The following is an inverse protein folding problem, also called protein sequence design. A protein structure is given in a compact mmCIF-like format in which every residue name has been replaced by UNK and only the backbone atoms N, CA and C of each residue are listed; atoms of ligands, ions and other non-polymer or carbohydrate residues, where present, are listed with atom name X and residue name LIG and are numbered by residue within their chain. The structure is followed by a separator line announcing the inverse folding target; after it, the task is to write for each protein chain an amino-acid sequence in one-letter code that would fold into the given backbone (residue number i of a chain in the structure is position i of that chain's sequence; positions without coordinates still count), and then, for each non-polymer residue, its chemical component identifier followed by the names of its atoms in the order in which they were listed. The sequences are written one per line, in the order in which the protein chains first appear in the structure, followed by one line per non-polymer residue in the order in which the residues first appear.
data_IF_255128820194
#
_entry.id   IF_255128820194
#
_cell.length_a   1.000
_cell.length_b   1.000
_cell.length_c   1.000
_cell.angle_alpha   90.00
_cell.angle_beta   90.00
_cell.angle_gamma   90.00
#
_symmetry.space_group_name_H-M   'P 1'
#
loop_
_entity.id
_entity.type
_entity.pdbx_description
1 polymer ?
#
# COMPACT_ATOMS: atom_id res chain seq x y z
N UNK A 1 -10.24 -7.49 26.60
CA UNK A 1 -10.68 -6.01 25.40
C UNK A 1 -11.28 -6.45 24.34
N UNK A 2 -12.30 -5.67 23.84
CA UNK A 2 -12.48 -5.99 22.03
C UNK A 2 -12.70 -5.00 20.98
N UNK A 3 -11.88 -5.13 19.91
CA UNK A 3 -11.85 -3.79 19.06
C UNK A 3 -13.02 -4.26 17.64
N UNK A 4 -13.47 -3.01 17.27
CA UNK A 4 -14.35 -2.84 15.93
C UNK A 4 -13.37 -2.62 15.04
N UNK A 5 -12.71 -3.11 14.10
CA UNK A 5 -11.94 -2.79 12.80
C UNK A 5 -13.11 -2.40 11.66
N UNK A 6 -12.82 -1.66 11.10
CA UNK A 6 -13.49 -0.88 9.60
C UNK A 6 -12.59 -1.16 8.84
N UNK A 7 -12.54 -1.72 7.29
CA UNK A 7 -11.81 -1.95 6.77
C UNK A 7 -12.93 -2.01 5.48
N UNK A 8 -12.05 -1.52 4.23
CA UNK A 8 -12.58 -2.17 2.86
C UNK A 8 -12.16 -3.54 2.58
N UNK A 9 -10.79 -3.75 2.73
CA UNK A 9 -9.52 -4.87 2.10
C UNK A 9 -9.71 -5.90 3.41
N UNK A 10 -10.40 -7.02 3.17
CA UNK A 10 -10.64 -8.34 3.75
C UNK A 10 -10.47 -9.34 3.00
N UNK A 11 -10.00 -10.46 3.68
CA UNK A 11 -10.20 -11.87 2.94
C UNK A 11 -11.29 -12.29 2.11
N UNK A 12 -11.48 -12.20 1.40
CA UNK A 12 -10.18 -13.19 0.38
C UNK A 12 -9.77 -11.84 -0.81
N UNK A 13 -10.10 -10.37 -0.45
CA UNK A 13 -9.29 -9.84 -1.27
C UNK A 13 -7.92 -9.81 -1.08
N UNK A 14 -7.03 -9.21 -2.05
CA UNK A 14 -5.91 -9.64 -2.31
C UNK A 14 -5.28 -8.59 -2.58
N UNK A 15 -3.71 -8.13 -2.42
CA UNK A 15 -3.00 -7.35 -2.77
C UNK A 15 -2.43 -6.22 -1.10
N UNK A 16 -1.57 -5.46 -1.78
CA UNK A 16 -0.74 -4.71 -0.41
C UNK A 16 -2.09 -4.25 0.55
N UNK A 17 -3.28 -3.81 0.13
CA UNK A 17 -4.23 -2.97 0.99
C UNK A 17 -4.93 -4.30 1.91
N UNK A 18 -4.70 -4.89 1.87
CA UNK A 18 -5.48 -6.75 3.08
C UNK A 18 -4.46 -6.40 4.22
N UNK A 19 -3.20 -7.16 3.50
CA UNK A 19 -1.59 -7.71 4.52
C UNK A 19 -2.16 -7.03 6.29
N UNK A 20 -1.85 -5.67 6.06
CA UNK A 20 -1.69 -5.04 7.10
C UNK A 20 -2.54 -5.12 8.76
N UNK A 21 -3.82 -4.98 8.08
CA UNK A 21 -4.89 -5.22 8.90
C UNK A 21 -5.57 -6.45 9.00
N UNK A 22 -5.46 -7.04 8.06
CA UNK A 22 -5.24 -8.98 8.47
C UNK A 22 -4.41 -9.37 9.43
N UNK A 23 -2.66 -9.32 9.51
CA UNK A 23 -2.14 -9.50 10.20
C UNK A 23 -1.81 -8.85 11.56
N UNK A 24 -2.20 -7.77 11.69
CA UNK A 24 -2.65 -7.20 12.90
C UNK A 24 -4.28 -7.84 13.59
N UNK A 25 -5.01 -7.90 13.02
CA UNK A 25 -6.16 -8.81 13.36
C UNK A 25 -5.89 -9.41 14.17
N UNK A 26 -4.93 -10.65 13.61
CA UNK A 26 -4.63 -11.84 13.67
C UNK A 26 -3.67 -12.03 15.08
N UNK A 27 -2.68 -11.28 15.25
CA UNK A 27 -1.98 -10.95 16.27
C UNK A 27 -2.80 -10.06 17.62
N UNK A 28 -3.62 -9.49 17.26
CA UNK A 28 -4.63 -8.93 18.35
C UNK A 28 -5.11 -10.01 19.24
N UNK A 29 -5.68 -11.26 18.40
CA UNK A 29 -6.43 -11.91 18.63
C UNK A 29 -5.41 -13.00 19.16
N UNK A 30 -4.10 -13.42 18.84
CA UNK A 30 -3.11 -14.13 19.92
C UNK A 30 -2.81 -13.61 20.65
N UNK A 31 -3.20 -12.00 21.13
CA UNK A 31 -2.75 -11.41 22.29
C UNK A 31 -3.76 -10.97 22.90
N UNK A 32 -4.73 -11.80 22.91
CA UNK A 32 -6.17 -11.62 23.88
C UNK A 32 -6.83 -10.52 23.63
N UNK A 33 -6.82 -9.49 22.79
CA UNK A 33 -7.80 -8.61 22.45
C UNK A 33 -8.64 -9.33 21.23
N UNK A 34 -10.08 -9.09 21.17
CA UNK A 34 -10.91 -9.73 20.40
C UNK A 34 -11.19 -9.13 19.11
N UNK A 35 -11.29 -9.41 18.24
CA UNK A 35 -11.65 -8.12 17.50
C UNK A 35 -12.73 -8.75 16.73
N UNK A 36 -13.76 -7.70 16.13
CA UNK A 36 -14.92 -7.70 15.09
C UNK A 36 -14.16 -6.97 13.54
N UNK A 37 -14.62 -7.22 12.80
CA UNK A 37 -14.67 -6.35 11.50
C UNK A 37 -15.54 -6.48 11.04
N UNK A 38 -15.92 -5.02 10.35
CA UNK A 38 -16.82 -4.40 9.47
C UNK A 38 -16.18 -4.30 8.15
N UNK A 39 -16.79 -4.77 7.32
CA UNK A 39 -16.37 -4.51 5.98
C UNK A 39 -17.25 -4.96 4.72
N UNK A 40 -17.34 -4.20 3.47
CA UNK A 40 -18.65 -4.19 2.73
C UNK A 40 -18.58 -5.68 2.55
N UNK A 41 -19.58 -6.69 1.71
CA UNK A 41 -19.81 -7.96 1.41
C UNK A 41 -19.83 -8.31 -0.10
N UNK A 42 -19.79 -7.25 -0.78
CA UNK A 42 -19.54 -6.75 -2.31
C UNK A 42 -18.62 -5.91 -3.01
N UNK A 43 -17.23 -6.26 -2.54
CA UNK A 43 -16.17 -5.06 -2.88
C UNK A 43 -15.74 -5.27 -4.10
N UNK A 44 -15.37 -3.94 -4.91
CA UNK A 44 -14.88 -3.67 -5.96
C UNK A 44 -13.26 -4.10 -5.52
N UNK A 45 -12.69 -5.15 -5.73
CA UNK A 45 -11.20 -5.57 -5.78
C UNK A 45 -10.52 -5.63 -6.48
N UNK A 46 -9.39 -5.00 -6.91
CA UNK A 46 -8.19 -5.17 -8.19
C UNK A 46 -8.21 -7.30 -8.21
N UNK A 47 -7.86 -7.74 -7.30
CA UNK A 47 -7.17 -8.37 -6.80
C UNK A 47 -8.09 -9.70 -6.17
N UNK A 48 -8.15 -10.83 -5.93
CA UNK A 48 -8.52 -11.83 -5.13
C UNK A 48 -7.22 -13.21 -4.81
N UNK A 49 -7.48 -13.35 -3.27
CA UNK A 49 -6.27 -14.14 -3.18
C UNK A 49 -6.87 -15.21 -1.70
N UNK A 50 -7.84 -15.78 -2.43
CA UNK A 50 -8.20 -16.87 -1.56
C UNK A 50 -7.56 -17.72 -0.05
N UNK A 51 -6.23 -17.76 -0.70
CA UNK A 51 -5.31 -18.39 0.33
C UNK A 51 -5.25 -17.39 1.57
N UNK A 52 -5.42 -16.28 1.74
CA UNK A 52 -5.73 -15.36 3.16
C UNK A 52 -6.78 -15.40 3.68
N UNK A 53 -7.87 -16.86 3.38
CA UNK A 53 -8.46 -16.95 4.26
C UNK A 53 -8.11 -17.92 5.39
N UNK A 54 -6.72 -18.43 5.55
CA UNK A 54 -6.32 -19.34 6.19
C UNK A 54 -5.79 -18.67 7.13
N UNK A 55 -5.28 -17.28 6.86
CA UNK A 55 -4.89 -16.42 8.04
C UNK A 55 -5.85 -15.56 8.83
N UNK A 56 -7.14 -15.93 8.74
CA UNK A 56 -8.40 -15.24 9.36
C UNK A 56 -8.52 -16.42 10.63
N UNK A 57 -7.93 -16.01 11.58
CA UNK A 57 -8.67 -16.66 13.18
C UNK A 57 -10.13 -16.77 13.19
N UNK A 58 -10.34 -18.05 13.92
CA UNK A 58 -11.70 -18.43 13.58
C UNK A 58 -12.57 -17.91 14.54
N UNK A 59 -12.08 -17.18 15.46
CA UNK A 59 -13.16 -16.31 16.36
C UNK A 59 -13.70 -14.94 16.35
N UNK A 60 -13.00 -14.61 14.97
CA UNK A 60 -13.43 -13.49 14.37
C UNK A 60 -14.67 -13.01 13.64
N UNK A 61 -15.50 -12.46 14.19
CA UNK A 61 -17.06 -11.37 13.98
C UNK A 61 -16.82 -10.92 12.98
N UNK A 62 -17.59 -11.17 11.56
CA UNK A 62 -16.84 -10.96 10.25
C UNK A 62 -18.33 -10.09 9.81
N UNK A 63 -18.58 -8.93 10.16
CA UNK A 63 -19.73 -8.22 9.60
C UNK A 63 -19.77 -7.40 8.36
N UNK A 64 -20.62 -7.67 7.61
CA UNK A 64 -20.37 -7.55 6.00
C UNK A 64 -22.61 -6.63 5.94
N UNK A 65 -22.16 -5.58 5.08
CA UNK A 65 -22.93 -4.82 4.66
C UNK A 65 -23.13 -4.30 3.23
N UNK A 66 -23.93 -4.71 2.30
CA UNK A 66 -23.69 -4.15 0.64
C UNK A 66 -23.49 -2.74 0.75
N UNK A 67 -22.24 -2.86 -0.36
CA UNK A 67 -21.87 -1.21 -0.68
C UNK A 67 -22.66 -0.68 -2.17
N UNK A 68 -23.15 0.13 -2.39
CA UNK A 68 -23.04 0.92 -3.09
C UNK A 68 -21.92 1.71 -3.95
N UNK A 69 -21.99 1.58 -5.29
CA UNK A 69 -20.45 2.00 -5.93
C UNK A 69 -20.63 2.53 -7.06
N UNK A 70 -21.01 3.93 -7.52
CA UNK A 70 -21.11 4.45 -7.77
C UNK A 70 -20.46 3.94 -9.56
N UNK A 71 -18.84 3.74 -9.28
CA UNK A 71 -18.11 2.89 -10.42
C UNK A 71 -18.83 1.72 -10.85
N UNK A 72 -19.28 0.85 -9.90
CA UNK A 72 -19.82 -0.38 -10.56
C UNK A 72 -21.17 -0.25 -11.87
N UNK A 73 -22.12 0.85 -11.54
CA UNK A 73 -23.05 1.85 -12.38
C UNK A 73 -22.36 1.97 -14.00
N UNK A 74 -20.91 2.53 -13.79
CA UNK A 74 -19.86 3.38 -14.66
C UNK A 74 -19.34 2.32 -15.40
N UNK A 75 -19.13 1.29 -14.84
CA UNK A 75 -18.86 0.22 -15.27
C UNK A 75 -19.40 -0.54 -16.22
N UNK A 76 -20.61 -0.43 -15.78
CA UNK A 76 -22.07 -1.61 -16.37
C UNK A 76 -22.31 -0.89 -17.91
N UNK A 77 -22.01 0.55 -18.03
CA UNK A 77 -22.17 1.64 -18.87
C UNK A 77 -21.39 1.24 -19.92
N UNK A 78 -19.77 1.34 -19.19
CA UNK A 78 -18.79 1.16 -20.50
C UNK A 78 -18.20 0.01 -21.00
N UNK A 79 -18.88 -1.08 -20.22
CA UNK A 79 -18.77 -2.46 -20.62
C UNK A 79 -19.47 -2.38 -22.41
N UNK A 80 -20.67 -1.71 -22.31
CA UNK A 80 -21.01 -2.04 -23.68
C UNK A 80 -20.30 -1.24 -24.71
N UNK A 81 -18.83 -0.49 -24.79
CA UNK A 81 -18.10 0.35 -25.34
C UNK A 81 -16.78 -0.40 -25.46
N UNK A 82 -16.42 -1.43 -24.93
CA UNK A 82 -15.32 -2.08 -24.84
C UNK A 82 -14.39 -2.38 -23.80
N UNK A 83 -13.57 -2.81 -23.75
CA UNK A 83 -12.46 -3.25 -22.16
C UNK A 83 -11.58 -2.43 -22.68
N UNK A 84 -11.56 -1.50 -21.56
CA UNK A 84 -9.81 -0.85 -21.13
C UNK A 84 -10.47 -0.47 -19.65
N UNK A 85 -10.03 -1.08 -18.35
CA UNK A 85 -9.64 -0.51 -17.23
C UNK A 85 -9.61 1.19 -17.22
N UNK A 86 -10.35 1.65 -17.04
CA UNK A 86 -10.13 3.31 -16.73
C UNK A 86 -9.37 3.64 -15.35
N UNK A 87 -7.95 3.53 -14.96
CA UNK A 87 -7.76 3.45 -13.74
C UNK A 87 -6.11 3.13 -13.63
N UNK A 88 -5.50 2.19 -15.20
CA UNK A 88 -4.19 2.22 -15.55
C UNK A 88 -3.84 3.28 -16.30
N UNK A 89 -3.19 4.18 -16.61
CA UNK A 89 -2.32 5.24 -17.53
C UNK A 89 -2.24 4.28 -18.92
N UNK A 90 -2.83 4.02 -19.63
CA UNK A 90 -2.85 3.15 -20.86
C UNK A 90 -3.37 4.44 -22.24
N UNK A 91 -2.25 4.85 -22.28
CA UNK A 91 -2.33 5.67 -23.05
C UNK A 91 -3.13 5.73 -25.12
N UNK A 92 -4.02 6.63 -25.75
CA UNK A 92 -4.02 6.30 -26.65
C UNK A 92 -5.35 6.35 -27.17
N UNK A 93 -5.98 7.58 -27.76
CA UNK A 93 -7.34 7.14 -28.93
C UNK A 93 -8.79 6.98 -28.48
N UNK A 94 -9.65 7.87 -28.62
CA UNK A 94 -10.70 7.94 -28.72
C UNK A 94 -11.65 7.93 -27.53
N UNK A 95 -11.64 9.06 -26.72
CA UNK A 95 -12.74 9.33 -26.06
C UNK A 95 -12.19 10.84 -24.94
N UNK A 96 -11.29 11.46 -25.65
CA UNK A 96 -10.84 12.14 -24.44
C UNK A 96 -11.57 13.51 -23.53
N UNK A 97 -12.37 13.78 -24.44
CA UNK A 97 -13.43 14.19 -24.04
C UNK A 97 -14.31 13.27 -22.42
N UNK A 98 -14.53 12.80 -22.42
CA UNK A 98 -15.30 11.55 -21.54
C UNK A 98 -15.00 11.44 -21.29
N UNK A 99 -13.45 10.57 -20.84
CA UNK A 99 -12.13 10.36 -20.28
C UNK A 99 -12.08 11.58 -19.16
N UNK A 100 -11.94 12.61 -19.59
CA UNK A 100 -11.96 13.99 -18.64
C UNK A 100 -12.67 14.23 -17.91
N UNK A 101 -14.32 14.00 -18.29
CA UNK A 101 -15.51 14.28 -17.64
C UNK A 101 -15.36 13.16 -16.49
N UNK A 102 -14.90 12.10 -16.69
CA UNK A 102 -15.35 10.84 -16.14
C UNK A 102 -14.11 10.79 -14.41
N UNK A 103 -13.07 11.62 -15.05
CA UNK A 103 -11.48 11.66 -14.62
C UNK A 103 -12.51 12.96 -12.92
N UNK A 104 -12.71 14.12 -13.49
CA UNK A 104 -13.33 14.96 -13.37
C UNK A 104 -15.04 14.77 -12.32
N UNK A 105 -15.34 13.91 -12.67
CA UNK A 105 -16.40 13.26 -12.03
C UNK A 105 -16.07 12.56 -11.21
N UNK A 106 -15.82 12.05 -11.12
CA UNK A 106 -15.14 10.84 -9.82
C UNK A 106 -14.06 11.67 -8.93
N UNK A 107 -13.06 13.06 -9.20
CA UNK A 107 -12.24 14.02 -8.46
C UNK A 107 -13.27 14.66 -7.89
N UNK A 108 -14.39 15.26 -8.21
CA UNK A 108 -15.45 16.33 -7.70
C UNK A 108 -17.17 16.01 -7.19
N UNK A 109 -17.38 14.66 -7.65
CA UNK A 109 -18.54 14.41 -6.69
C UNK A 109 -18.51 13.12 -5.56
N UNK A 110 -17.27 12.29 -5.68
CA UNK A 110 -16.73 11.05 -4.95
C UNK A 110 -15.86 11.60 -4.02
N UNK A 111 -15.97 12.32 -2.97
CA UNK A 111 -15.18 12.86 -2.10
C UNK A 111 -15.23 12.13 -0.60
N UNK A 112 -14.37 11.54 0.18
CA UNK A 112 -12.98 11.59 -0.32
C UNK A 112 -13.16 10.46 -1.34
N UNK A 113 -13.65 9.77 -1.88
CA UNK A 113 -13.21 8.56 -2.68
C UNK A 113 -14.85 7.91 -3.16
N UNK A 114 -14.44 6.95 -4.20
CA UNK A 114 -15.54 6.38 -4.61
C UNK A 114 -16.11 6.02 -3.77
N UNK A 115 -15.94 5.42 -2.28
CA UNK A 115 -16.78 4.85 -1.38
C UNK A 115 -17.65 5.40 -0.06
N UNK A 116 -17.71 7.07 -0.74
CA UNK A 116 -17.79 7.71 0.24
C UNK A 116 -20.27 7.42 -0.29
N UNK A 117 -20.29 6.56 -0.84
CA UNK A 117 -21.86 6.18 -0.67
C UNK A 117 -22.07 5.07 0.17
N UNK A 118 -21.03 4.49 0.95
CA UNK A 118 -21.12 3.52 1.98
C UNK A 118 -20.96 4.13 3.50
N UNK A 119 -20.71 5.35 4.09
CA UNK A 119 -20.42 5.94 5.05
C UNK A 119 -21.74 5.84 5.61
N UNK A 120 -23.03 6.23 5.48
CA UNK A 120 -24.09 6.26 5.75
C UNK A 120 -25.04 5.44 6.15
N UNK A 121 -24.67 4.52 5.11
CA UNK A 121 -25.64 2.75 5.83
C UNK A 121 -25.15 2.28 6.75
N UNK A 122 -23.46 2.59 6.77
CA UNK A 122 -22.13 1.94 7.47
C UNK A 122 -22.34 2.80 8.79
N UNK A 123 -22.93 3.90 9.00
CA UNK A 123 -22.86 4.35 10.15
C UNK A 123 -24.26 4.05 10.85
N UNK A 124 -25.33 4.20 10.39
CA UNK A 124 -26.33 2.95 10.77
C UNK A 124 -26.24 1.88 11.05
N UNK A 125 -25.89 1.35 10.29
CA UNK A 125 -25.48 -0.19 10.77
C UNK A 125 -24.86 -0.07 12.09
N UNK A 126 -23.90 0.25 12.10
CA UNK A 126 -22.91 0.28 13.32
C UNK A 126 -23.38 1.02 14.19
N UNK A 127 -23.89 1.56 14.66
CA UNK A 127 -25.20 2.15 15.32
C UNK A 127 -25.84 0.96 16.31
N UNK A 128 -26.70 0.40 15.55
CA UNK A 128 -27.71 -0.51 15.95
C UNK A 128 -26.55 -1.78 16.73
N UNK A 129 -25.31 -2.33 16.10
CA UNK A 129 -24.99 -3.15 15.82
C UNK A 129 -24.30 -2.84 17.80
N UNK A 130 -23.68 -1.72 17.96
CA UNK A 130 -23.32 -0.98 18.82
C UNK A 130 -23.64 -1.31 20.13
N UNK A 131 -24.99 -0.46 20.18
CA UNK A 131 -25.96 -0.62 21.25
C UNK A 131 -25.74 -2.55 21.99
N UNK A 132 -25.75 -3.34 20.62
CA UNK A 132 -25.78 -4.60 21.30
C UNK A 132 -24.74 -4.99 22.09
N UNK A 133 -23.18 -4.73 21.20
CA UNK A 133 -22.39 -5.23 21.35
C UNK A 133 -21.07 -4.54 21.59
N UNK A 134 -20.72 -4.14 23.26
CA UNK A 134 -19.65 -3.15 23.23
C UNK A 134 -18.16 -3.51 22.82
N UNK A 135 -17.51 -2.37 22.62
CA UNK A 135 -16.65 -2.87 21.98
C UNK A 135 -15.63 -1.36 23.00
N UNK A 136 -14.45 -1.51 23.10
CA UNK A 136 -13.63 -0.83 23.90
C UNK A 136 -12.95 0.36 23.39
N UNK A 137 -12.75 0.13 21.66
CA UNK A 137 -12.11 0.80 20.72
C UNK A 137 -12.76 0.49 18.82
N UNK A 138 -12.97 1.63 18.12
CA UNK A 138 -12.85 1.38 16.62
C UNK A 138 -11.74 1.89 16.47
N UNK A 139 -11.36 0.98 15.01
CA UNK A 139 -10.34 1.66 13.99
C UNK A 139 -10.37 1.39 12.99
N UNK A 140 -10.49 2.50 12.04
CA UNK A 140 -10.39 3.03 10.40
C UNK A 140 -9.57 2.60 10.08
N UNK A 141 -8.93 1.88 8.82
CA UNK A 141 -8.01 2.26 8.05
C UNK A 141 -8.38 2.63 6.91
N UNK A 142 -7.60 3.73 6.11
CA UNK A 142 -7.73 4.10 4.96
C UNK A 142 -6.34 3.75 4.16
N UNK A 143 -6.22 3.81 2.88
CA UNK A 143 -7.34 4.15 1.84
C UNK A 143 -7.96 2.88 1.71
N UNK A 144 -9.96 2.97 1.38
CA UNK A 144 -10.35 3.95 0.99
C UNK A 144 -10.10 5.01 2.32
N UNK A 145 -10.62 6.33 2.31
CA UNK A 145 -10.46 7.13 3.55
C UNK A 145 -12.02 7.68 3.95
N UNK A 146 -13.04 7.02 2.92
CA UNK A 146 -14.64 6.44 3.47
C UNK A 146 -14.23 5.86 5.15
N UNK A 147 -13.59 4.97 4.92
CA UNK A 147 -13.37 4.31 6.65
C UNK A 147 -13.61 4.93 7.28
N UNK A 148 -12.79 6.12 7.43
CA UNK A 148 -12.11 7.51 8.51
C UNK A 148 -13.61 8.30 8.61
N UNK A 149 -15.01 8.29 7.34
CA UNK A 149 -15.89 8.72 7.69
C UNK A 149 -16.62 8.21 8.43
N UNK A 150 -16.60 6.95 8.20
CA UNK A 150 -17.52 5.96 9.52
C UNK A 150 -17.38 6.20 10.90
N UNK A 151 -15.92 6.12 11.25
CA UNK A 151 -15.37 6.27 12.36
C UNK A 151 -15.72 7.95 12.71
N UNK A 152 -15.96 8.81 12.05
CA UNK A 152 -15.72 10.19 12.09
C UNK A 152 -17.41 10.22 12.45
N UNK A 153 -18.74 9.75 11.82
CA UNK A 153 -19.76 9.11 12.31
C UNK A 153 -20.47 8.72 13.28
N UNK A 154 -19.68 7.76 13.97
CA UNK A 154 -19.78 6.74 14.78
C UNK A 154 -19.04 7.87 15.85
N UNK A 155 -18.14 8.23 16.64
CA UNK A 155 -17.22 9.15 17.44
C UNK A 155 -18.43 10.25 17.58
N UNK A 156 -18.89 11.14 16.50
CA UNK A 156 -19.53 12.21 16.65
C UNK A 156 -21.06 11.68 17.19
N UNK A 157 -21.57 10.92 17.11
CA UNK A 157 -23.33 10.22 17.47
C UNK A 157 -22.55 9.78 18.70
N UNK A 158 -21.26 9.10 19.60
CA UNK A 158 -21.07 8.52 20.77
C UNK A 158 -19.59 8.99 21.32
N UNK A 159 -19.55 10.46 21.42
CA UNK A 159 -18.08 11.24 21.65
C UNK A 159 -17.25 10.57 23.09
N UNK A 160 -17.91 9.44 23.53
CA UNK A 160 -17.15 8.75 24.58
C UNK A 160 -16.45 7.37 24.25
N UNK A 161 -16.88 6.95 22.38
CA UNK A 161 -16.12 5.79 21.93
C UNK A 161 -14.78 6.36 21.23
N UNK A 162 -13.96 5.41 21.88
CA UNK A 162 -12.57 5.71 21.84
C UNK A 162 -12.48 5.07 19.98
N UNK A 163 -12.01 6.06 19.36
CA UNK A 163 -11.42 5.76 17.70
C UNK A 163 -9.89 6.07 17.45
N UNK A 164 -9.23 5.04 16.86
CA UNK A 164 -8.21 5.33 16.83
C UNK A 164 -8.17 5.32 14.76
N UNK A 165 -7.95 6.32 14.19
CA UNK A 165 -7.83 6.24 12.69
C UNK A 165 -6.48 5.87 12.10
N UNK A 166 -6.09 4.76 11.25
CA UNK A 166 -4.76 4.46 10.75
C UNK A 166 -4.54 5.07 9.24
N UNK A 167 -3.67 5.98 9.13
CA UNK A 167 -3.53 6.79 7.51
C UNK A 167 -2.54 5.95 7.23
N UNK A 168 -2.72 4.53 6.61
CA UNK A 168 -1.60 3.97 5.36
C UNK A 168 -0.96 4.96 4.55
N UNK A 169 -1.62 5.65 4.07
CA UNK A 169 -1.23 6.99 2.89
C UNK A 169 -1.34 7.89 3.01
N UNK A 170 -0.98 8.95 2.08
CA UNK A 170 -1.37 10.15 2.49
C UNK A 170 -2.87 10.54 1.61
N UNK A 171 -3.82 11.60 2.49
CA UNK A 171 -5.01 11.26 1.82
C UNK A 171 -5.36 13.06 0.88
N UNK A 172 -4.78 13.93 1.49
CA UNK A 172 -5.22 14.99 0.44
C UNK A 172 -3.85 15.06 -0.52
N UNK A 173 -2.93 15.11 0.14
CA UNK A 173 -1.32 14.80 -0.82
C UNK A 173 -1.54 13.65 -2.06
N UNK A 174 -2.58 13.09 -1.77
CA UNK A 174 -1.90 11.48 -2.84
C UNK A 174 -2.03 12.00 -4.24
N UNK A 175 -0.44 11.46 -4.74
CA UNK A 175 -0.32 11.58 -6.34
C UNK A 175 -1.42 11.42 -7.22
N UNK A 176 -2.21 10.15 -7.25
CA UNK A 176 -3.01 10.24 -8.16
C UNK A 176 -4.11 11.64 -8.13
N UNK A 177 -4.29 12.07 -7.30
CA UNK A 177 -5.47 13.35 -7.34
C UNK A 177 -5.11 14.28 -8.17
N UNK A 178 -3.62 14.60 -8.67
CA UNK A 178 -3.38 15.45 -9.70
C UNK A 178 -3.91 14.84 -10.60
N UNK A 179 -4.21 13.60 -11.22
CA UNK A 179 -4.70 13.08 -12.24
C UNK A 179 -6.26 12.71 -12.67
N UNK A 180 -6.71 13.71 -10.95
CA UNK A 180 -8.20 13.59 -11.79
C UNK A 180 -9.39 15.08 -12.18
N UNK A 181 -8.15 15.96 -12.21
CA UNK A 181 -8.60 17.25 -12.31
C UNK A 181 -10.28 18.17 -11.18
N UNK A 182 -9.35 17.60 -10.04
CA UNK A 182 -9.83 18.29 -9.18
C UNK A 182 -9.97 19.95 -9.13
N UNK A 183 -11.16 20.42 -9.02
CA UNK A 183 -11.67 21.60 -8.79
C UNK A 183 -10.98 22.06 -7.31
N UNK A 184 -10.87 23.55 -7.17
CA UNK A 184 -10.20 24.17 -5.88
C UNK A 184 -10.91 23.68 -4.19
N UNK A 185 -13.13 23.62 -4.88
CA UNK A 185 -13.54 23.80 -4.07
C UNK A 185 -13.31 21.93 -3.54
N UNK A 186 -13.18 21.21 -4.29
CA UNK A 186 -12.97 19.54 -4.29
C UNK A 186 -11.90 19.63 -3.50
N UNK A 187 -10.69 19.69 -3.99
CA UNK A 187 -9.21 19.91 -2.82
C UNK A 187 -9.70 20.68 -1.48
N UNK A 188 -10.09 21.44 -1.27
CA UNK A 188 -10.49 21.93 0.13
C UNK A 188 -11.36 21.37 0.82
N UNK A 189 -12.38 20.89 0.18
CA UNK A 189 -12.86 19.30 0.86
C UNK A 189 -12.61 18.27 1.29
N UNK A 190 -11.54 18.32 0.24
CA UNK A 190 -10.74 16.54 1.15
C UNK A 190 -9.34 17.16 2.15
N UNK A 191 -9.09 18.26 1.97
CA UNK A 191 -8.14 18.46 3.54
C UNK A 191 -9.50 19.24 4.43
N UNK A 192 -10.18 19.16 4.22
CA UNK A 192 -11.16 19.50 5.38
C UNK A 192 -11.58 18.71 6.19
N UNK A 193 -12.16 17.27 5.24
CA UNK A 193 -11.93 16.53 5.61
C UNK A 193 -11.32 15.46 6.50
N UNK A 194 -9.63 15.40 5.85
CA UNK A 194 -8.34 14.70 6.32
C UNK A 194 -8.44 15.43 7.61
N UNK A 195 -8.56 16.87 7.56
CA UNK A 195 -8.21 17.65 9.29
C UNK A 195 -9.18 17.35 10.07
N UNK A 196 -10.99 17.36 9.73
CA UNK A 196 -11.86 16.68 10.56
C UNK A 196 -11.57 15.37 11.27
N UNK A 197 -11.33 14.70 10.39
CA UNK A 197 -10.88 12.62 11.05
C UNK A 197 -9.63 13.18 12.01
N UNK A 198 -8.52 13.88 11.76
CA UNK A 198 -7.34 13.80 12.04
C UNK A 198 -7.48 14.67 13.75
N UNK A 199 -8.54 15.75 13.67
CA UNK A 199 -9.28 16.04 14.73
C UNK A 199 -9.83 15.62 15.99
N UNK A 200 -10.67 14.57 15.05
CA UNK A 200 -11.85 14.28 16.41
C UNK A 200 -11.37 12.70 16.16
N UNK A 201 -10.48 11.97 15.82
CA UNK A 201 -9.86 10.45 16.33
C UNK A 201 -9.07 11.01 17.67
N UNK A 202 -9.12 9.96 18.62
CA UNK A 202 -8.71 9.83 19.74
C UNK A 202 -6.91 10.20 19.71
N UNK A 203 -6.49 8.99 18.50
CA UNK A 203 -5.48 8.97 18.10
C UNK A 203 -4.98 8.60 16.82
N UNK A 204 -4.18 8.75 16.04
CA UNK A 204 -3.60 8.42 14.70
C UNK A 204 -2.06 7.35 14.76
N UNK A 205 -2.67 6.93 13.67
CA UNK A 205 -1.44 5.79 13.71
C UNK A 205 -0.97 6.43 11.89
N UNK A 206 0.21 6.50 11.61
CA UNK A 206 1.08 6.56 10.33
C UNK A 206 1.70 5.46 9.89
N UNK A 207 2.25 5.54 9.01
CA UNK A 207 3.36 4.48 8.33
C UNK A 207 4.40 5.38 8.03
N UNK A 208 4.72 6.29 8.03
CA UNK A 208 5.81 7.11 7.62
C UNK A 208 5.76 8.43 8.76
N UNK A 209 6.95 9.08 9.00
CA UNK A 209 7.07 10.39 9.60
C UNK A 209 7.16 11.55 8.72
N UNK A 210 6.68 11.52 7.34
CA UNK A 210 6.37 12.71 6.61
C UNK A 210 5.16 12.58 6.80
N UNK A 211 4.07 11.63 6.71
CA UNK A 211 2.59 12.27 6.66
C UNK A 211 2.50 12.19 8.92
N UNK A 212 3.09 12.00 9.75
CA UNK A 212 2.83 12.46 11.20
C UNK A 212 3.24 13.61 10.81
N UNK A 213 4.19 14.47 10.55
CA UNK A 213 4.29 16.10 10.66
C UNK A 213 3.17 16.54 9.53
N UNK A 214 2.72 16.10 8.69
CA UNK A 214 1.54 16.80 7.93
C UNK A 214 0.59 16.87 8.75
N UNK A 215 0.18 15.54 9.58
CA UNK A 215 -1.46 15.51 10.78
C UNK A 215 -1.35 16.00 11.85
N UNK A 216 0.50 16.08 12.44
CA UNK A 216 0.44 16.85 13.98
C UNK A 216 0.37 18.33 13.61
N UNK A 217 0.99 18.95 12.64
CA UNK A 217 0.99 20.25 11.98
C UNK A 217 -0.27 21.11 11.89
N UNK A 218 -1.35 20.04 11.97
CA UNK A 218 -2.96 20.43 12.60
C UNK A 218 -3.78 20.51 13.67
N UNK A 219 -2.90 19.56 14.79
CA UNK A 219 -4.19 19.15 15.93
C UNK A 219 -3.83 18.70 16.73
N UNK A 220 -4.57 18.48 17.75
CA UNK A 220 -4.64 17.93 19.49
C UNK A 220 -4.43 16.54 19.45
N UNK A 221 -4.82 15.69 18.27
CA UNK A 221 -4.47 14.05 18.63
C UNK A 221 -3.03 13.54 18.81
N UNK A 222 -3.16 12.73 19.71
CA UNK A 222 -1.82 11.84 19.52
C UNK A 222 -1.03 11.35 18.41
N UNK A 223 -0.35 11.21 17.26
CA UNK A 223 -0.44 11.12 16.23
C UNK A 223 0.87 9.89 16.44
N UNK A 224 0.81 8.66 16.35
CA UNK A 224 1.78 7.52 16.75
C UNK A 224 2.38 6.84 15.18
N UNK A 225 3.91 6.56 14.94
CA UNK A 225 4.10 6.29 14.18
C UNK A 225 4.56 4.56 14.43
N UNK A 226 3.77 3.89 13.48
CA UNK A 226 3.96 1.97 13.54
C UNK A 226 4.31 2.09 11.73
N UNK A 227 5.21 1.54 11.14
CA UNK A 227 5.53 1.41 10.16
C UNK A 227 4.78 -0.02 9.61
N UNK A 228 5.01 -0.05 8.19
CA UNK A 228 4.57 -1.27 7.41
C UNK A 228 5.81 -2.95 8.37
N UNK A 229 5.51 -4.07 7.74
CA UNK A 229 5.97 -4.88 8.71
C UNK A 229 5.75 -6.12 7.59
N UNK A 230 6.84 -7.35 8.27
CA UNK A 230 6.98 -8.48 7.66
C UNK A 230 6.32 -9.51 8.23
N UNK A 231 6.11 -10.54 8.33
CA UNK A 231 5.55 -12.03 8.87
C UNK A 231 5.78 -13.22 8.63
N UNK A 232 7.10 -13.54 9.73
CA UNK A 232 8.03 -14.25 9.34
C UNK A 232 7.10 -15.64 9.08
N UNK A 233 5.46 -16.12 9.09
CA UNK A 233 4.51 -17.36 8.62
C UNK A 233 4.86 -17.19 7.38
N UNK A 234 4.78 -16.22 6.69
CA UNK A 234 4.50 -16.10 5.09
C UNK A 234 5.80 -16.48 4.36
N UNK A 235 7.31 -16.88 5.23
CA UNK A 235 8.21 -17.23 4.90
C UNK A 235 8.41 -18.98 4.56
N UNK A 236 9.14 -19.35 3.59
CA UNK A 236 9.32 -21.08 3.93
C UNK A 236 9.93 -21.06 5.18
N UNK A 237 10.03 -22.14 5.69
CA UNK A 237 10.53 -22.52 6.73
C UNK A 237 12.74 -23.25 6.20
N UNK A 238 12.67 -23.07 5.06
CA UNK A 238 14.34 -23.57 4.72
C UNK A 238 14.07 -22.54 3.63
N UNK A 239 15.31 -22.17 3.40
CA UNK A 239 15.82 -21.00 1.95
C UNK A 239 16.20 -21.76 1.10
N UNK A 240 15.63 -21.54 -0.43
CA UNK A 240 16.26 -22.72 -1.68
C UNK A 240 17.78 -22.60 -1.26
N UNK A 241 18.05 -23.14 -1.83
CA UNK A 241 19.67 -23.45 -2.30
C UNK A 241 20.24 -22.45 -3.06
N UNK A 242 21.25 -21.99 -2.70
CA UNK A 242 21.66 -20.74 -3.82
C UNK A 242 21.91 -21.68 -5.00
N UNK A 243 21.63 -20.87 -6.27
CA UNK A 243 21.56 -21.22 -7.80
C UNK A 243 23.28 -21.30 -8.00
N UNK A 244 23.68 -22.16 -8.11
CA UNK A 244 25.17 -21.74 -8.68
C UNK A 244 24.85 -21.07 -10.31
N UNK A 245 24.18 -20.42 -10.40
CA UNK A 245 23.75 -19.42 -11.81
C UNK A 245 24.82 -18.49 -12.22
N UNK A 246 25.46 -18.35 -12.98
CA UNK A 246 25.58 -17.19 -13.29
C UNK A 246 25.58 -16.06 -14.21
N UNK A 247 23.77 -16.31 -13.95
CA UNK A 247 23.31 -14.97 -14.44
C UNK A 247 22.89 -14.24 -12.93
N UNK A 248 22.72 -12.80 -12.90
CA UNK A 248 22.31 -12.18 -11.74
C UNK A 248 21.04 -11.77 -11.64
N UNK A 249 20.04 -12.32 -11.15
CA UNK A 249 18.83 -11.99 -10.85
C UNK A 249 18.43 -10.88 -10.11
N UNK A 250 17.43 -9.96 -10.96
CA UNK A 250 17.76 -8.49 -9.98
C UNK A 250 15.70 -8.39 -9.79
N UNK A 251 14.73 -8.95 -8.62
CA UNK A 251 13.50 -8.85 -8.80
C UNK A 251 12.63 -8.12 -8.67
N UNK A 252 11.47 -7.01 -8.62
CA UNK A 252 10.80 -6.29 -8.09
C UNK A 252 9.41 -7.12 -8.05
N UNK A 253 8.92 -6.87 -6.86
CA UNK A 253 8.00 -7.37 -6.58
C UNK A 253 6.60 -6.70 -5.62
N UNK A 254 5.98 -5.86 -7.06
CA UNK A 254 4.87 -4.77 -6.86
C UNK A 254 4.64 -4.55 -8.33
N UNK A 255 3.24 -3.76 -8.59
CA UNK A 255 2.77 -2.85 -9.63
C UNK A 255 4.31 -1.56 -9.64
N UNK A 256 4.38 -1.54 -11.15
CA UNK A 256 5.16 -0.54 -11.63
C UNK A 256 4.78 0.00 -12.89
N UNK A 257 3.81 1.37 -12.21
CA UNK A 257 2.99 2.10 -12.93
C UNK A 257 4.26 3.44 -13.36
N UNK A 258 3.95 4.41 -14.06
CA UNK A 258 4.67 5.53 -14.63
C UNK A 258 5.40 5.97 -13.96
N UNK A 259 5.05 6.36 -13.19
CA UNK A 259 5.84 7.13 -11.73
C UNK A 259 6.92 6.06 -11.04
N UNK A 260 6.88 5.17 -11.63
CA UNK A 260 8.04 4.44 -10.70
C UNK A 260 9.24 3.92 -12.19
N UNK A 261 9.25 4.36 -13.09
CA UNK A 261 9.59 3.99 -14.26
C UNK A 261 11.25 4.54 -13.69
N UNK A 262 12.41 4.01 -14.16
CA UNK A 262 13.60 3.82 -13.55
C UNK A 262 14.70 3.84 -14.89
N UNK A 263 14.69 4.88 -15.57
CA UNK A 263 15.30 4.67 -16.83
C UNK A 263 17.10 4.95 -16.45
N UNK A 264 17.54 5.39 -15.91
CA UNK A 264 18.96 5.15 -14.99
C UNK A 264 19.79 3.87 -15.03
N UNK A 265 18.50 3.18 -14.03
CA UNK A 265 18.96 1.78 -13.85
C UNK A 265 18.56 0.80 -15.08
N UNK A 266 17.69 1.18 -15.92
CA UNK A 266 17.39 0.47 -17.21
C UNK A 266 18.45 0.67 -18.16
N UNK A 267 19.40 1.74 -18.41
CA UNK A 267 20.60 2.21 -18.41
C UNK A 267 22.29 1.47 -18.35
N UNK A 268 22.23 1.42 -16.94
CA UNK A 268 22.89 0.92 -15.98
C UNK A 268 22.95 -1.12 -16.75
N UNK A 269 21.91 -1.28 -16.17
CA UNK A 269 21.46 -2.72 -16.91
C UNK A 269 21.97 -3.00 -18.30
N UNK A 270 21.75 -2.04 -18.85
CA UNK A 270 21.87 -2.68 -20.37
C UNK A 270 23.41 -2.09 -20.80
N UNK A 271 23.88 -1.66 -20.51
CA UNK A 271 25.39 -1.15 -20.12
C UNK A 271 26.49 -2.27 -19.49
N UNK A 272 25.96 -2.95 -18.47
CA UNK A 272 26.87 -3.97 -18.03
C UNK A 272 26.32 -5.48 -18.76
N UNK A 273 25.14 -5.41 -19.36
CA UNK A 273 25.17 -6.52 -20.34
C UNK A 273 26.02 -6.39 -21.66
N UNK A 274 26.38 -5.29 -22.24
CA UNK A 274 26.85 -4.96 -23.22
C UNK A 274 28.62 -5.07 -23.23
N UNK A 275 28.93 -4.82 -21.53
CA UNK A 275 30.09 -5.68 -21.07
C UNK A 275 30.36 -7.11 -20.33
N UNK A 276 29.29 -7.77 -21.23
CA UNK A 276 29.17 -9.12 -21.31
C UNK A 276 28.55 -9.58 -19.70
N UNK A 277 28.25 -9.08 -18.90
CA UNK A 277 27.38 -9.43 -17.33
C UNK A 277 26.20 -9.87 -17.72
N UNK A 278 25.81 -11.05 -17.45
CA UNK A 278 24.44 -11.86 -17.74
C UNK A 278 23.51 -11.31 -16.20
N UNK A 279 22.68 -10.62 -16.84
CA UNK A 279 21.39 -10.15 -16.01
C UNK A 279 20.08 -9.84 -16.57
N UNK A 280 19.54 -10.79 -15.28
CA UNK A 280 18.23 -11.05 -15.64
C UNK A 280 17.05 -10.30 -15.05
N UNK A 281 15.85 -9.26 -15.31
CA UNK A 281 14.82 -8.61 -14.49
C UNK A 281 14.14 -9.67 -14.23
N UNK A 282 13.24 -9.60 -13.22
CA UNK A 282 12.43 -10.44 -12.64
C UNK A 282 10.87 -9.61 -12.39
N UNK A 283 9.98 -9.94 -12.90
CA UNK A 283 9.13 -8.90 -12.38
C UNK A 283 7.78 -9.33 -12.39
N UNK A 284 7.60 -9.35 -10.80
CA UNK A 284 6.07 -10.08 -10.58
C UNK A 284 5.14 -8.86 -9.92
N UNK A 285 3.83 -8.72 -10.60
CA UNK A 285 3.22 -7.49 -10.55
C UNK A 285 2.78 -6.81 -12.01
N UNK A 286 1.96 -6.35 -11.62
CA UNK A 286 1.50 -5.77 -13.12
C UNK A 286 2.48 -4.39 -13.63
N UNK A 287 3.12 -4.55 -14.40
CA UNK A 287 4.07 -3.48 -15.18
C UNK A 287 3.27 -2.94 -16.32
N UNK A 288 3.39 -1.48 -16.57
CA UNK A 288 2.64 -0.70 -17.61
C UNK A 288 3.65 -0.70 -18.75
N UNK A 289 2.31 -0.66 -19.64
CA UNK A 289 3.07 -0.11 -21.33
C UNK A 289 4.80 0.41 -21.67
N UNK A 290 4.26 1.82 -20.25
CA UNK A 290 5.52 3.01 -20.85
C UNK A 290 7.36 2.40 -20.28
N UNK A 291 7.23 1.71 -19.00
CA UNK A 291 8.05 0.83 -18.95
C UNK A 291 8.81 -0.45 -19.87
N UNK A 292 7.52 -0.93 -20.32
CA UNK A 292 8.19 -2.07 -20.92
C UNK A 292 8.21 -1.75 -23.07
N UNK A 293 8.13 -0.26 -22.91
CA UNK A 293 9.08 0.73 -24.02
C UNK A 293 10.04 1.11 -23.69
N UNK A 294 9.93 1.31 -22.33
CA UNK A 294 11.50 1.87 -21.78
C UNK A 294 12.35 0.59 -21.90
N UNK A 295 12.16 -0.78 -21.21
CA UNK A 295 12.79 -1.79 -21.23
C UNK A 295 13.28 -2.12 -23.14
N UNK A 296 12.23 -2.29 -23.66
CA UNK A 296 12.69 -2.17 -25.14
C UNK A 296 13.51 -1.01 -25.47
N UNK A 297 13.63 -0.19 -25.05
CA UNK A 297 14.80 0.88 -25.93
C UNK A 297 15.51 0.31 -25.87
N UNK A 298 16.17 0.03 -24.08
CA UNK A 298 17.64 -0.08 -23.58
C UNK A 298 17.76 -1.41 -23.98
N UNK A 299 17.13 -2.56 -24.82
CA UNK A 299 17.32 -3.58 -25.12
C UNK A 299 17.28 -4.93 -23.93
N UNK A 300 16.13 -4.63 -23.19
CA UNK A 300 16.49 -5.21 -21.85
C UNK A 300 14.95 -6.59 -22.08
N UNK A 301 14.52 -6.39 -22.87
CA UNK A 301 12.63 -7.29 -23.01
C UNK A 301 13.15 -8.63 -22.95
N UNK A 302 14.17 -8.20 -23.65
CA UNK A 302 14.61 -10.22 -23.41
C UNK A 302 15.17 -11.33 -22.48
N UNK A 303 15.00 -9.70 -21.27
CA UNK A 303 16.17 -9.84 -20.05
C UNK A 303 15.49 -10.24 -19.30
N UNK A 304 13.94 -9.53 -19.26
CA UNK A 304 12.98 -9.59 -18.47
C UNK A 304 11.91 -10.31 -18.45
N UNK A 305 11.62 -11.66 -17.50
CA UNK A 305 10.72 -12.30 -17.17
C UNK A 305 9.61 -11.49 -16.23
N UNK A 306 8.26 -11.27 -16.88
CA UNK A 306 7.01 -11.18 -16.30
C UNK A 306 6.19 -12.29 -15.46
N UNK A 307 6.23 -12.25 -14.70
CA UNK A 307 5.86 -13.17 -14.30
C UNK A 307 4.02 -12.93 -13.41
N UNK A 308 3.49 -11.38 -13.59
CA UNK A 308 2.08 -10.88 -13.64
C UNK A 308 1.99 -11.22 -12.05
N UNK A 309 0.57 -11.07 -11.68
CA UNK A 309 0.19 -11.03 -10.44
C UNK A 309 0.33 -12.60 -10.07
N UNK A 310 0.76 -12.61 -8.60
CA UNK A 310 1.31 -13.97 -7.93
C UNK A 310 0.14 -13.94 -6.81
N UNK A 311 -0.46 -15.02 -6.00
CA UNK A 311 -0.54 -15.30 -4.79
C UNK A 311 1.39 -15.47 -3.71
N UNK A 312 0.58 -13.81 -3.08
CA UNK A 312 1.26 -13.41 -1.65
C UNK A 312 2.31 -14.39 -1.57
N UNK A 313 2.69 -15.90 -0.87
CA UNK A 313 3.39 -16.69 -0.66
C UNK A 313 4.18 -16.92 -2.19
N UNK A 314 4.07 -17.00 -3.19
CA UNK A 314 4.69 -17.88 -4.26
C UNK A 314 5.25 -16.66 -4.52
N UNK A 315 4.57 -15.11 -4.29
CA UNK A 315 5.67 -13.71 -4.52
C UNK A 315 7.44 -13.74 -3.42
N UNK A 316 7.09 -14.52 -2.04
CA UNK A 316 8.02 -14.32 -1.64
C UNK A 316 8.77 -15.52 -2.01
N UNK A 317 8.96 -16.57 -2.41
CA UNK A 317 9.15 -17.76 -3.30
C UNK A 317 10.28 -17.31 -4.41
N UNK A 318 9.52 -16.42 -5.34
CA UNK A 318 10.50 -15.91 -6.25
C UNK A 318 11.17 -14.57 -5.44
N UNK A 319 10.80 -13.97 -4.42
CA UNK A 319 12.12 -12.84 -4.13
C UNK A 319 13.09 -14.13 -3.71
N UNK A 320 12.83 -14.78 -2.89
CA UNK A 320 14.03 -15.80 -2.66
C UNK A 320 15.08 -16.40 -3.49
N UNK A 321 14.57 -16.62 -5.22
CA UNK A 321 15.66 -16.98 -6.24
C UNK A 321 15.96 -15.99 -7.15
N UNK A 322 16.12 -14.68 -6.13
CA UNK A 322 16.91 -13.31 -6.71
C UNK A 322 17.80 -13.25 -5.93
N UNK A 323 18.95 -12.81 -6.34
CA UNK A 323 20.55 -12.48 -6.17
C UNK A 323 20.29 -11.19 -5.55
N UNK A 324 19.68 -10.26 -6.01
CA UNK A 324 19.41 -8.60 -5.31
C UNK A 324 17.84 -8.19 -5.74
N UNK A 325 17.26 -7.34 -4.81
CA UNK A 325 15.99 -7.18 -4.78
C UNK A 325 15.49 -5.74 -5.29
N UNK A 326 15.12 -5.55 -6.13
CA UNK A 326 15.01 -3.97 -6.68
C UNK A 326 13.42 -3.43 -6.12
N UNK A 327 13.76 -2.33 -5.40
CA UNK A 327 12.90 -1.50 -4.96
C UNK A 327 12.93 -0.03 -5.55
N UNK A 328 12.04 0.18 -6.14
CA UNK A 328 11.63 1.87 -6.31
C UNK A 328 10.46 2.08 -6.21
N UNK A 329 10.81 3.22 -5.73
CA UNK A 329 9.67 4.37 -5.15
C UNK A 329 8.93 5.02 -6.64
N UNK A 330 7.43 5.77 -6.13
CA UNK A 330 7.24 6.57 -7.01
C UNK A 330 8.15 8.09 -7.43
N UNK A 331 8.04 8.46 -8.28
CA UNK A 331 9.02 10.05 -8.54
C UNK A 331 8.51 10.81 -8.50
N UNK A 332 7.76 11.53 -7.35
CA UNK A 332 7.06 12.09 -7.29
C UNK A 332 7.00 13.07 -5.33
N UNK A 333 6.58 14.07 -5.65
CA UNK A 333 6.73 14.71 -4.32
C UNK A 333 5.99 14.38 -2.86
N UNK A 334 4.41 13.65 -3.22
CA UNK A 334 4.03 13.01 -1.76
C UNK A 334 4.20 11.67 -1.45
N UNK A 335 5.30 11.09 -2.65
CA UNK A 335 6.26 10.05 -2.32
C UNK A 335 7.06 9.89 -1.23
N UNK A 336 7.52 11.57 -0.85
CA UNK A 336 8.60 11.45 0.28
C UNK A 336 8.00 11.28 1.32
N UNK A 337 7.06 11.54 1.81
CA UNK A 337 5.74 11.36 3.13
C UNK A 337 5.50 9.81 3.25
N UNK A 338 6.20 9.05 2.67
CA UNK A 338 5.55 7.26 2.86
C UNK A 338 6.73 5.82 2.35
N UNK A 339 6.18 5.30 3.21
CA UNK A 339 7.88 3.76 2.70
C UNK A 339 7.04 2.99 2.03
N UNK A 340 7.06 2.57 0.95
CA UNK A 340 6.72 1.06 0.16
C UNK A 340 6.88 -0.05 1.12
N UNK A 341 5.50 -0.86 1.75
CA UNK A 341 5.58 -1.71 2.21
C UNK A 341 6.33 -2.80 2.16
N UNK A 342 6.81 -3.09 0.94
CA UNK A 342 7.67 -4.47 0.53
C UNK A 342 8.81 -4.05 0.82
N UNK A 343 9.14 -2.85 1.46
CA UNK A 343 10.39 -3.01 1.96
C UNK A 343 11.05 -3.90 2.86
N UNK A 344 10.03 -3.85 3.88
CA UNK A 344 10.21 -4.40 5.24
C UNK A 344 9.93 -6.18 4.75
N UNK A 345 9.23 -6.87 3.90
CA UNK A 345 9.52 -7.75 3.34
C UNK A 345 11.03 -8.13 2.52
N UNK A 346 11.83 -7.57 1.97
CA UNK A 346 12.77 -7.50 1.27
C UNK A 346 13.86 -7.25 2.66
N UNK A 347 13.51 -6.58 3.74
CA UNK A 347 14.73 -6.46 4.61
C UNK A 347 14.62 -8.24 5.42
N UNK A 348 13.40 -8.90 5.47
CA UNK A 348 13.45 -10.09 6.02
C UNK A 348 13.79 -11.67 5.28
N UNK A 349 14.50 -11.28 3.63
CA UNK A 349 14.98 -12.20 2.87
C UNK A 349 16.62 -11.81 3.11
N UNK A 350 17.00 -11.20 3.74
CA UNK A 350 18.73 -10.66 4.25
C UNK A 350 19.30 -10.44 2.62
N UNK A 351 18.47 -10.26 1.50
CA UNK A 351 19.30 -10.03 0.43
C UNK A 351 19.35 -8.93 0.02
N UNK A 352 20.58 -8.22 -0.42
CA UNK A 352 20.95 -6.90 -1.05
C UNK A 352 19.55 -6.25 -1.49
N UNK A 353 19.51 -4.75 -1.68
CA UNK A 353 18.17 -3.95 -2.24
C UNK A 353 19.02 -3.25 -3.27
N UNK A 354 18.70 -2.82 -4.01
CA UNK A 354 18.90 -1.77 -5.50
C UNK A 354 17.44 -0.88 -5.32
N UNK A 355 17.76 0.32 -4.30
CA UNK A 355 16.43 1.60 -3.85
C UNK A 355 16.81 2.65 -5.23
N UNK A 356 15.68 2.71 -5.73
CA UNK A 356 15.13 3.97 -6.43
C UNK A 356 14.31 4.99 -5.84
N UNK A 357 14.35 6.39 -5.92
CA UNK A 357 13.78 6.92 -5.30
C UNK A 357 14.50 8.63 -5.17
N UNK A 358 13.04 9.12 -4.84
CA UNK A 358 13.91 11.22 -4.54
C UNK A 358 15.20 10.40 -3.43
N UNK A 359 16.06 12.24 -3.39
CA UNK A 359 17.19 11.79 -2.13
C UNK A 359 17.08 12.21 -1.35
N UNK A 360 15.68 12.40 -0.94
CA UNK A 360 15.15 12.85 0.29
C UNK A 360 13.91 12.51 0.81
N UNK A 361 13.25 12.61 1.96
CA UNK A 361 11.29 12.03 2.26
C UNK A 361 12.13 10.52 2.98
N UNK A 362 11.34 9.96 3.58
CA UNK A 362 10.95 9.23 4.72
C UNK A 362 11.98 7.70 4.00
N UNK A 363 11.74 7.63 3.00
CA UNK A 363 12.46 5.99 2.42
C UNK A 363 13.93 6.66 2.39
N UNK A 364 14.41 7.74 1.91
CA UNK A 364 15.40 8.18 1.45
C UNK A 364 16.75 8.13 2.88
N UNK A 365 15.66 8.60 4.12
CA UNK A 365 15.93 8.54 5.41
C UNK A 365 16.21 7.71 5.87
N UNK A 366 15.44 6.57 5.59
CA UNK A 366 15.70 5.09 6.55
C UNK A 366 16.72 4.61 5.14
N UNK A 367 16.88 4.16 4.00
CA UNK A 367 18.16 3.73 3.66
C UNK A 367 18.79 4.29 4.08
N UNK A 368 19.67 5.54 4.27
CA UNK A 368 20.61 6.15 5.05
C UNK A 368 20.93 5.39 6.02
N UNK A 369 20.02 5.67 6.83
CA UNK A 369 20.14 4.99 8.39
C UNK A 369 20.57 3.79 8.62
N UNK A 370 20.14 3.34 7.90
CA UNK A 370 20.83 1.90 7.91
C UNK A 370 21.79 1.63 6.69
N UNK A 371 21.91 2.49 6.31
CA UNK A 371 23.31 2.42 5.42
C UNK A 371 23.36 1.54 4.06
N UNK A 372 21.93 1.67 3.57
CA UNK A 372 21.56 0.96 2.20
C UNK A 372 21.61 2.09 0.93
N UNK A 373 22.35 1.28 -0.46
CA UNK A 373 22.53 2.37 -1.03
C UNK A 373 21.42 2.99 -2.19
N UNK A 374 20.98 4.21 -2.25
CA UNK A 374 20.11 4.49 -3.28
C UNK A 374 20.07 5.60 -4.49
N UNK A 375 19.72 5.12 -5.28
CA UNK A 375 19.60 6.18 -6.95
C UNK A 375 18.26 7.24 -6.36
N UNK A 376 18.74 8.04 -7.99
CA UNK A 376 17.41 8.84 -8.40
C UNK A 376 17.01 8.36 -9.65
N UNK A 377 16.17 8.48 -10.38
CA UNK A 377 15.14 7.63 -11.21
C UNK A 377 15.99 7.80 -12.95
N UNK A 378 16.67 8.89 -12.76
CA UNK A 378 17.40 8.68 -14.06
C UNK A 378 18.87 9.26 -13.69
N UNK A 379 19.74 8.52 -12.70
CA UNK A 379 21.20 8.76 -12.30
C UNK A 379 21.62 7.72 -12.79
N UNK A 380 22.27 7.35 -13.46
CA UNK A 380 22.79 6.30 -14.31
C UNK A 380 24.04 5.81 -14.06
N UNK A 381 24.94 6.82 -13.14
CA UNK A 381 26.07 6.45 -12.45
C UNK A 381 25.89 6.21 -11.35
N UNK A 382 25.20 6.39 -10.36
CA UNK A 382 24.60 5.59 -8.91
C UNK A 382 24.44 4.44 -9.18
N UNK A 383 23.49 4.16 -10.33
CA UNK A 383 22.70 2.50 -10.07
C UNK A 383 23.95 1.90 -10.88
N UNK A 384 24.53 2.73 -11.69
CA UNK A 384 26.07 1.44 -11.59
C UNK A 384 27.18 1.03 -10.74
N UNK A 385 27.00 1.82 -10.18
CA UNK A 385 27.70 1.91 -8.47
C UNK A 385 27.29 0.87 -7.84
N UNK A 386 25.68 0.74 -7.60
CA UNK A 386 25.07 -0.10 -6.78
C UNK A 386 24.78 -1.09 -7.27
N UNK A 387 24.83 -1.26 -8.43
CA UNK A 387 25.05 -2.53 -9.17
C UNK A 387 26.31 -3.51 -9.41
N UNK A 388 27.32 -2.68 -8.95
CA UNK A 388 28.58 -2.60 -9.09
C UNK A 388 29.00 -3.69 -7.67
N UNK A 389 28.27 -3.16 -6.57
CA UNK A 389 28.59 -3.04 -5.42
C UNK A 389 27.67 -3.70 -4.04
N UNK A 390 26.49 -4.42 -4.93
CA UNK A 390 25.52 -5.05 -3.81
C UNK A 390 25.86 -5.98 -2.93
N UNK A 391 26.83 -6.42 -3.51
CA UNK A 391 27.35 -7.75 -2.57
C UNK A 391 27.64 -7.29 -1.19
N UNK A 392 28.10 -6.10 -1.40
CA UNK A 392 28.97 -5.61 -0.09
C UNK A 392 28.30 -5.30 0.59
N UNK A 393 26.54 -5.20 0.20
CA UNK A 393 25.53 -4.46 1.87
C UNK A 393 25.62 -5.57 3.00
N UNK A 394 25.73 -4.57 3.97
CA UNK A 394 25.64 -5.21 5.14
C UNK A 394 23.52 -5.71 5.38
N UNK A 395 23.48 -6.67 5.62
CA UNK A 395 22.01 -6.82 6.10
C UNK A 395 21.49 -6.23 7.08
N UNK A 396 20.60 -5.52 7.12
CA UNK A 396 19.59 -4.77 8.36
C UNK A 396 18.61 -5.82 8.92
N UNK A 397 18.67 -5.55 9.98
CA UNK A 397 18.08 -6.30 11.07
C UNK A 397 16.23 -6.24 10.70
N UNK A 398 15.77 -7.12 10.30
CA UNK A 398 14.19 -7.06 10.42
C UNK A 398 13.66 -7.34 10.95
N UNK A 399 13.67 -7.47 12.40
CA UNK A 399 13.05 -8.22 13.88
C UNK A 399 12.35 -7.18 14.31
N UNK A 400 12.81 -5.73 14.13
CA UNK A 400 11.74 -4.80 14.56
C UNK A 400 10.55 -4.53 14.18
N UNK A 401 10.31 -4.85 12.35
CA UNK A 401 9.29 -5.08 11.95
C UNK A 401 8.61 -6.23 11.87
N UNK A 402 8.81 -6.98 12.53
CA UNK A 402 7.92 -8.60 12.54
C UNK A 402 6.15 -7.59 12.88
N UNK A 403 5.51 -8.29 12.21
CA UNK A 403 4.08 -8.34 12.50
C UNK A 403 3.89 -8.16 13.89
N UNK A 404 4.48 -9.11 14.88
CA UNK A 404 3.88 -9.33 15.73
C UNK A 404 4.12 -8.22 17.23
N UNK A 405 5.69 -7.37 16.69
CA UNK A 405 6.49 -6.34 17.21
C UNK A 405 5.70 -5.55 17.67
N UNK A 406 4.84 -5.38 15.76
CA UNK A 406 4.22 -3.53 15.56
C UNK A 406 2.63 -3.93 16.18
N UNK A 407 2.07 -5.23 16.33
CA UNK A 407 0.85 -5.68 16.77
C UNK A 407 0.97 -5.21 18.40
N UNK A 408 1.99 -5.75 18.93
CA UNK A 408 2.34 -5.25 20.27
C UNK A 408 2.30 -3.93 20.50
N UNK A 409 2.82 -2.96 19.92
CA UNK A 409 3.15 -1.56 19.74
C UNK A 409 1.74 -0.83 19.24
N UNK A 410 0.50 -1.64 18.76
CA UNK A 410 -0.62 -0.94 18.60
C UNK A 410 -1.62 -1.34 19.55
N UNK A 411 -1.11 -2.46 20.11
CA UNK A 411 -2.15 -2.88 21.80
C UNK A 411 -1.95 -2.23 22.88
N UNK A 412 -0.54 -1.38 22.91
CA UNK A 412 -0.38 -0.67 23.71
C UNK A 412 -1.12 0.84 23.69
N UNK A 413 -1.50 1.50 22.00
CA UNK A 413 -1.61 2.23 21.74
C UNK A 413 -3.41 2.11 22.32
N UNK A 414 -3.88 1.09 21.77
CA UNK A 414 -5.52 0.94 22.09
C UNK A 414 -5.47 0.88 23.77
N UNK A 415 -4.55 0.06 24.40
CA UNK A 415 -4.70 0.50 25.84
C UNK A 415 -4.43 1.85 26.47
N UNK A 416 -3.76 2.62 26.03
CA UNK A 416 -3.96 4.10 26.02
C UNK A 416 -4.79 5.16 25.99
N UNK A 417 -5.95 4.62 25.52
CA UNK A 417 -7.13 5.33 24.99
C UNK A 417 -8.15 4.82 25.94
N UNK A 418 -7.90 4.06 26.83
CA UNK A 418 -8.55 3.54 28.21
C UNK A 418 -8.19 4.69 28.94
#
# INVERSE_FOLDING_TARGET
MKVLIVTYYWPPSGGGGVQRWLKFATYLDKLGCACAIYTPSNPDVPIIDSSLLDDVPTNIEVLTNPISEPSRILRKITWQYGSNRIGASSGGGKNSLFSRLSLWVRGNLFIPDARVGWVKPSVKFLKGWLVKNKVDAIITTGPPHSMHLIGLGLKKDNPQLQWIADFRDPWSDMDYLDEFNMGPRARAKMEDLESEVSRTADRLIVTSRGARDKLVNSQKAICIFIPNGWDALDFPKSLPKENDNTVTRIGHFGALHGSRNAPGLWKAVSDLKAKGQDVELVFAGHVCSDIKRDLKKFGLIKATEFLGSLAHRKAIEEMLKCDVLLLIHNDTNSATKSTPGKLFEYLATSKPIISICKSHGDLASLLNNWGLPHARHNDVERCKEILQNFQAQTPVDPAPFTRMKLTEKLLEVIKSTQ
#
